data_IF_500327383219
#
_entry.id   IF_500327383219
#
_cell.length_a   1.000
_cell.length_b   1.000
_cell.length_c   1.000
_cell.angle_alpha   90.00
_cell.angle_beta   90.00
_cell.angle_gamma   90.00
#
_symmetry.space_group_name_H-M   'P 1'
#
loop_
_entity.id
_entity.type
_entity.pdbx_description
1 polymer ?
#
# COMPACT_ATOMS: atom_id res chain seq x y z
N UNK A 1 1.85 18.02 -12.08
CA UNK A 1 2.15 16.24 -12.02
C UNK A 1 2.16 15.55 -10.22
N UNK A 2 2.09 15.62 -9.44
CA UNK A 2 2.20 15.57 -8.21
C UNK A 2 1.01 15.04 -7.57
N UNK A 3 -0.23 15.45 -8.31
CA UNK A 3 -1.71 15.33 -7.99
C UNK A 3 -2.21 13.51 -8.30
N UNK A 4 -1.58 13.74 -9.56
CA UNK A 4 -1.72 12.84 -10.73
C UNK A 4 -0.98 11.51 -9.81
N UNK A 5 0.58 11.57 -9.82
CA UNK A 5 1.04 10.45 -9.15
C UNK A 5 0.74 9.88 -7.64
N UNK A 6 0.00 10.83 -6.50
CA UNK A 6 -0.30 10.58 -5.34
C UNK A 6 -1.96 10.10 -5.36
N UNK A 7 -2.67 9.85 -7.00
CA UNK A 7 -4.02 9.66 -7.01
C UNK A 7 -4.20 8.07 -7.42
N UNK A 8 -2.45 7.83 -8.44
CA UNK A 8 -1.99 6.72 -8.52
C UNK A 8 -1.88 5.71 -7.56
N UNK A 9 -1.17 6.11 -6.64
CA UNK A 9 -0.33 5.30 -5.44
C UNK A 9 -1.68 5.21 -4.57
N UNK A 10 -2.93 6.22 -4.31
CA UNK A 10 -3.89 5.92 -3.89
C UNK A 10 -4.93 4.39 -4.15
N UNK A 11 -5.43 4.67 -5.31
CA UNK A 11 -5.72 3.66 -6.89
C UNK A 11 -4.83 2.33 -6.12
N UNK A 12 -3.72 2.28 -6.70
CA UNK A 12 -2.39 1.23 -5.72
C UNK A 12 -3.10 0.68 -4.80
N UNK A 13 -2.72 1.57 -3.80
CA UNK A 13 -3.15 0.87 -2.08
C UNK A 13 -4.94 0.04 -2.02
N UNK A 14 -5.42 1.07 -2.84
CA UNK A 14 -6.81 0.16 -2.36
C UNK A 14 -6.99 -1.27 -3.15
N UNK A 15 -6.47 -1.01 -4.28
CA UNK A 15 -5.86 -2.33 -5.04
C UNK A 15 -5.62 -3.53 -4.54
N UNK A 16 -4.18 -3.15 -3.62
CA UNK A 16 -4.06 -3.85 -3.07
C UNK A 16 -4.64 -4.56 -1.74
N UNK A 17 -5.33 -3.71 -1.00
CA UNK A 17 -5.83 -4.06 0.02
C UNK A 17 -6.96 -4.53 -0.49
N UNK A 18 -8.40 -4.90 -1.26
CA UNK A 18 -9.01 -5.75 -2.16
C UNK A 18 -8.50 -6.95 -2.25
N UNK A 19 -7.41 -7.35 -2.66
CA UNK A 19 -6.12 -8.31 -3.42
C UNK A 19 -5.88 -8.86 -1.75
N UNK A 20 -5.53 -8.98 -1.10
CA UNK A 20 -5.44 -8.94 0.90
C UNK A 20 -6.41 -9.63 1.11
N UNK A 21 -7.40 -8.82 1.30
CA UNK A 21 -9.16 -9.29 1.65
C UNK A 21 -9.59 -10.79 0.81
N UNK A 22 -9.59 -10.44 -0.60
CA UNK A 22 -9.59 -12.05 -1.17
C UNK A 22 -9.02 -12.95 -1.10
N UNK A 23 -7.70 -12.57 -0.77
CA UNK A 23 -6.49 -13.90 -0.45
C UNK A 23 -6.60 -14.54 0.79
N UNK A 24 -7.23 -13.96 2.05
CA UNK A 24 -7.58 -14.07 3.27
C UNK A 24 -8.85 -15.09 3.06
N UNK A 25 -9.81 -14.63 2.38
CA UNK A 25 -11.34 -15.05 2.22
C UNK A 25 -11.38 -16.21 1.25
N UNK A 26 -10.06 -16.59 0.53
CA UNK A 26 -10.29 -18.25 -0.94
C UNK A 26 -9.39 -19.06 -0.22
N UNK A 27 -8.80 -18.69 1.13
CA UNK A 27 -8.06 -19.66 2.19
C UNK A 27 -6.90 -20.03 0.89
N UNK A 28 -6.73 -19.12 0.10
CA UNK A 28 -5.09 -19.67 -0.87
C UNK A 28 -4.09 -19.59 0.42
N UNK A 29 -3.36 -20.58 0.75
CA UNK A 29 -2.03 -20.94 1.36
C UNK A 29 -1.18 -20.15 0.44
N UNK A 30 -1.02 -19.94 -0.99
CA UNK A 30 -0.58 -19.87 -1.76
C UNK A 30 0.62 -18.66 -2.07
N UNK A 31 -0.37 -17.89 -2.04
CA UNK A 31 -0.32 -16.28 -2.93
C UNK A 31 0.27 -14.99 -1.80
N UNK A 32 -0.60 -15.00 -0.19
CA UNK A 32 -0.13 -14.06 0.43
C UNK A 32 0.09 -15.21 1.61
N UNK A 33 1.17 -14.89 1.98
CA UNK A 33 1.61 -15.51 3.48
C UNK A 33 1.02 -14.44 4.38
N UNK A 34 0.42 -14.53 5.08
CA UNK A 34 -0.08 -12.86 6.41
C UNK A 34 1.43 -12.74 6.47
N UNK A 35 2.39 -12.82 6.35
CA UNK A 35 3.92 -11.99 6.84
C UNK A 35 3.91 -11.38 5.92
N UNK A 36 3.72 -12.09 4.21
CA UNK A 36 4.35 -10.98 3.56
C UNK A 36 2.83 -9.96 3.30
N UNK A 37 1.98 -9.87 3.16
CA UNK A 37 1.09 -9.40 3.63
C UNK A 37 1.51 -7.99 4.70
N UNK A 38 1.73 -8.43 6.03
CA UNK A 38 2.16 -7.42 6.72
C UNK A 38 3.54 -7.03 6.56
N UNK A 39 4.61 -7.31 5.51
CA UNK A 39 5.18 -6.26 5.32
C UNK A 39 5.05 -5.28 4.03
N UNK A 40 4.17 -5.74 3.02
CA UNK A 40 3.48 -4.75 2.29
C UNK A 40 3.10 -3.67 3.00
N UNK A 41 2.07 -4.22 3.63
CA UNK A 41 1.53 -3.18 4.99
C UNK A 41 2.26 -1.95 5.18
N UNK A 42 3.55 -2.48 5.80
CA UNK A 42 4.70 -2.06 6.60
C UNK A 42 5.49 -0.79 5.49
N UNK A 43 5.65 -1.29 4.53
CA UNK A 43 6.16 -0.75 3.36
C UNK A 43 5.41 0.20 2.58
N UNK A 44 4.10 0.09 2.17
CA UNK A 44 3.01 1.47 2.06
C UNK A 44 2.88 2.06 3.39
N UNK A 45 2.90 1.85 4.16
CA UNK A 45 2.96 3.26 5.68
C UNK A 45 4.08 3.74 5.61
N UNK A 46 5.59 3.06 5.63
CA UNK A 46 6.82 3.90 5.20
C UNK A 46 7.22 5.13 3.90
N UNK A 47 6.33 4.43 2.69
CA UNK A 47 6.16 5.14 2.14
C UNK A 47 5.56 6.44 1.88
N UNK A 48 4.17 5.93 2.50
CA UNK A 48 3.19 7.27 2.92
C UNK A 48 3.91 8.53 4.14
N UNK A 49 4.58 8.09 4.81
CA UNK A 49 5.40 8.38 6.06
C UNK A 49 6.25 9.61 5.10
N UNK A 50 7.18 9.10 4.06
CA UNK A 50 7.93 9.48 3.89
C UNK A 50 7.94 10.84 2.43
N UNK A 51 6.46 10.21 1.76
CA UNK A 51 5.78 11.44 0.69
C UNK A 51 5.21 12.78 1.54
N UNK A 52 4.90 12.38 3.11
CA UNK A 52 4.23 13.47 3.71
C UNK A 52 5.58 14.03 4.58
N UNK A 53 6.30 13.55 4.89
CA UNK A 53 7.60 14.65 5.44
C UNK A 53 8.10 15.32 4.30
N UNK A 54 8.51 14.76 3.08
CA UNK A 54 9.16 15.14 2.34
C UNK A 54 8.25 16.64 1.90
N UNK A 55 6.96 16.34 1.56
CA UNK A 55 5.85 17.72 1.22
C UNK A 55 5.76 18.61 2.50
N UNK A 56 6.03 18.29 3.89
CA UNK A 56 6.53 19.18 4.79
C UNK A 56 8.04 20.32 4.77
N UNK A 57 8.94 19.10 4.34
CA UNK A 57 10.12 20.02 4.22
C UNK A 57 10.40 21.30 2.60
N UNK A 58 9.01 20.82 1.51
CA UNK A 58 9.05 21.67 0.41
C UNK A 58 8.30 23.13 0.95
N UNK A 59 7.91 23.00 2.20
CA UNK A 59 7.01 24.44 2.80
C UNK A 59 8.24 25.22 3.22
#
# INVERSE_FOLDING_TARGET
MKNKIIFSLIILAILSIIIGLIGKIAGSSIIFANATWHMFAQTCLLAAIAFGVGKLLEK
#
